data_IF_638688661630
#
_entry.id   IF_638688661630
#
_cell.length_a   1.000
_cell.length_b   1.000
_cell.length_c   1.000
_cell.angle_alpha   90.00
_cell.angle_beta   90.00
_cell.angle_gamma   90.00
#
_symmetry.space_group_name_H-M   'P 1'
#
loop_
_entity.id
_entity.type
_entity.pdbx_description
1 polymer ?
#
# COMPACT_ATOMS: atom_id res chain seq x y z
N UNK A 1 18.32 -6.94 -59.09
CA UNK A 1 19.47 -5.80 -59.46
C UNK A 1 19.64 -5.04 -57.98
N UNK A 2 20.80 -5.72 -57.61
CA UNK A 2 22.19 -5.35 -57.43
C UNK A 2 22.46 -4.28 -57.77
N UNK A 3 23.56 -3.00 -57.21
CA UNK A 3 24.50 -3.60 -55.54
C UNK A 3 25.38 -2.46 -55.03
N UNK A 4 25.76 -2.05 -54.30
CA UNK A 4 26.79 -2.17 -53.70
C UNK A 4 27.16 -0.53 -53.44
N UNK A 5 27.43 0.69 -51.96
CA UNK A 5 28.67 1.02 -51.45
C UNK A 5 30.15 0.77 -52.28
N UNK A 6 31.25 1.26 -51.79
CA UNK A 6 31.66 2.71 -50.93
C UNK A 6 32.97 2.51 -51.65
N UNK A 7 33.81 4.37 -51.60
CA UNK A 7 35.02 3.94 -51.20
C UNK A 7 35.53 5.22 -50.08
N UNK A 8 35.70 5.19 -49.00
CA UNK A 8 37.13 5.26 -48.57
C UNK A 8 37.92 6.32 -48.32
N UNK A 9 38.31 6.25 -46.93
CA UNK A 9 39.57 7.63 -46.29
C UNK A 9 41.14 6.56 -46.93
N UNK A 10 41.99 7.02 -46.66
CA UNK A 10 42.75 6.57 -45.52
C UNK A 10 44.09 7.85 -45.05
N UNK A 11 44.23 7.36 -43.85
CA UNK A 11 45.64 7.40 -43.20
C UNK A 11 46.77 8.77 -43.32
N UNK A 12 47.30 8.95 -42.14
CA UNK A 12 47.43 8.81 -40.69
C UNK A 12 49.08 9.36 -40.66
N UNK A 13 49.26 9.38 -39.47
CA UNK A 13 50.98 9.29 -38.81
C UNK A 13 51.51 10.90 -38.48
N UNK A 14 52.30 10.65 -37.23
CA UNK A 14 53.66 10.94 -36.21
C UNK A 14 53.56 12.29 -35.96
N UNK A 15 54.43 12.24 -35.18
CA UNK A 15 54.80 11.89 -33.84
C UNK A 15 55.59 12.92 -33.33
N UNK A 16 56.50 13.32 -31.80
CA UNK A 16 57.35 13.84 -30.81
C UNK A 16 56.40 13.82 -29.62
N UNK A 17 57.16 13.19 -28.88
CA UNK A 17 58.18 12.57 -28.25
C UNK A 17 58.52 13.74 -26.93
N UNK A 18 58.91 13.26 -25.46
CA UNK A 18 59.12 13.80 -24.27
C UNK A 18 60.22 14.53 -23.77
N UNK A 19 60.44 14.94 -22.54
CA UNK A 19 60.79 14.29 -21.52
C UNK A 19 60.17 14.61 -20.29
N UNK A 20 59.70 13.03 -19.33
CA UNK A 20 61.32 12.86 -18.51
C UNK A 20 61.28 13.58 -17.38
N UNK A 21 60.55 13.55 -15.80
CA UNK A 21 61.10 13.25 -14.84
C UNK A 21 60.59 12.02 -13.65
N UNK A 22 61.38 11.13 -13.08
CA UNK A 22 61.43 10.15 -12.29
C UNK A 22 61.58 10.10 -10.98
N UNK A 23 60.87 9.82 -10.05
CA UNK A 23 60.58 8.76 -9.23
C UNK A 23 61.35 8.88 -7.53
N UNK A 24 61.12 8.23 -6.65
CA UNK A 24 60.28 7.01 -6.19
C UNK A 24 59.78 7.32 -4.73
N UNK A 25 58.51 6.13 -4.10
CA UNK A 25 58.22 6.50 -3.18
C UNK A 25 57.47 5.16 -2.70
N UNK A 26 58.06 3.89 -3.47
CA UNK A 26 57.95 2.09 -2.64
C UNK A 26 56.74 1.76 -2.58
N UNK A 27 56.72 0.51 -2.82
CA UNK A 27 55.67 -0.78 -3.22
C UNK A 27 55.95 -1.16 -1.52
N UNK A 28 54.80 -1.94 -1.47
CA UNK A 28 54.75 -3.44 -0.69
C UNK A 28 53.10 -4.07 -0.83
N UNK A 29 53.24 -4.57 -2.20
CA UNK A 29 52.29 -5.72 -2.52
C UNK A 29 52.58 -6.92 -1.06
N UNK A 30 51.54 -7.18 -0.48
CA UNK A 30 51.57 -8.94 -0.69
C UNK A 30 49.91 -9.25 -0.81
N UNK A 31 49.88 -9.79 -1.54
CA UNK A 31 48.40 -10.63 -2.32
C UNK A 31 47.51 -11.44 -1.07
N UNK A 32 46.44 -12.23 -0.70
CA UNK A 32 45.97 -13.62 -1.79
C UNK A 32 44.76 -13.42 -0.64
N UNK A 33 43.49 -13.49 -1.41
CA UNK A 33 42.15 -14.17 -1.07
C UNK A 33 41.48 -14.01 0.26
N UNK A 34 40.41 -13.68 -0.11
CA UNK A 34 38.89 -14.19 0.39
C UNK A 34 37.76 -13.31 -0.09
N UNK A 35 36.58 -13.87 -1.18
CA UNK A 35 35.55 -13.39 -1.22
C UNK A 35 34.65 -12.95 -0.03
N UNK A 36 34.10 -12.17 0.33
CA UNK A 36 32.82 -11.73 0.81
C UNK A 36 31.92 -10.52 0.35
N UNK A 37 30.80 -10.84 -0.14
CA UNK A 37 29.91 -9.69 -0.85
C UNK A 37 29.91 -8.85 -0.01
N UNK A 38 29.67 -7.59 -0.61
CA UNK A 38 28.93 -6.07 0.20
C UNK A 38 27.40 -6.34 -0.09
N UNK A 39 27.08 -6.47 1.81
CA UNK A 39 25.54 -6.32 2.26
C UNK A 39 26.23 -5.33 2.96
N UNK A 40 25.58 -3.71 2.03
CA UNK A 40 25.12 -2.91 2.81
C UNK A 40 23.80 -3.12 3.79
N UNK A 41 23.47 -3.21 4.38
CA UNK A 41 22.15 -3.67 5.46
C UNK A 41 22.27 -1.96 5.66
N UNK A 42 21.51 -1.26 5.09
CA UNK A 42 20.47 -0.11 5.41
C UNK A 42 20.20 0.00 6.43
N UNK A 43 20.23 -0.16 7.86
CA UNK A 43 20.17 0.01 8.69
C UNK A 43 19.26 0.81 8.50
N UNK A 44 17.86 0.61 8.68
CA UNK A 44 16.88 1.96 8.87
C UNK A 44 17.16 2.15 10.58
N UNK A 45 17.74 2.70 11.27
CA UNK A 45 17.44 3.40 12.88
C UNK A 45 16.17 4.23 12.70
N UNK A 46 15.47 3.13 13.21
CA UNK A 46 13.83 4.02 13.41
C UNK A 46 14.28 4.52 15.04
N UNK A 47 14.29 5.57 14.85
CA UNK A 47 14.69 7.26 15.92
C UNK A 47 13.25 6.58 16.45
N UNK A 48 13.86 6.50 17.89
CA UNK A 48 12.95 6.81 19.28
C UNK A 48 11.53 6.69 19.46
N UNK A 49 10.72 5.41 19.96
CA UNK A 49 9.66 5.42 20.14
C UNK A 49 8.56 6.65 21.02
N UNK A 50 8.52 7.20 20.31
CA UNK A 50 7.30 8.81 20.95
C UNK A 50 5.87 7.50 20.91
N UNK A 51 5.11 7.18 21.91
CA UNK A 51 4.28 6.33 22.13
C UNK A 51 3.30 6.66 21.00
N UNK A 52 3.17 5.54 20.27
CA UNK A 52 1.94 5.02 19.13
C UNK A 52 0.41 5.66 19.61
N UNK A 53 0.19 6.90 19.17
CA UNK A 53 -1.38 6.81 19.30
C UNK A 53 -2.01 6.21 18.68
N UNK A 54 -2.07 5.09 18.80
CA UNK A 54 -3.37 4.00 18.41
C UNK A 54 -4.89 4.70 18.68
N UNK A 55 -5.54 4.93 17.83
CA UNK A 55 -7.02 5.39 18.07
C UNK A 55 -7.93 3.70 18.63
N UNK A 56 -8.41 3.95 19.57
CA UNK A 56 -8.78 3.00 20.17
C UNK A 56 -10.40 2.97 19.63
N UNK A 57 -10.54 3.28 18.72
CA UNK A 57 -12.75 2.86 18.06
C UNK A 57 -12.67 2.64 16.72
N UNK A 58 -11.03 3.20 16.00
CA UNK A 58 -11.58 3.09 14.20
C UNK A 58 -10.89 2.16 13.67
N UNK A 59 -11.89 1.42 13.58
CA UNK A 59 -11.67 -0.20 13.04
C UNK A 59 -11.30 -0.28 11.43
N UNK A 60 -10.30 -0.76 10.85
CA UNK A 60 -10.32 -0.85 9.29
C UNK A 60 -10.35 -2.47 9.57
N UNK A 61 -11.17 -2.55 8.03
CA UNK A 61 -11.72 -3.66 7.27
C UNK A 61 -10.77 -3.65 6.36
N UNK A 62 -9.94 -4.27 6.27
CA UNK A 62 -8.94 -4.43 4.52
C UNK A 62 -9.09 -5.42 4.07
N UNK A 63 -8.47 -5.78 2.93
CA UNK A 63 -7.86 -6.70 2.26
C UNK A 63 -8.63 -7.01 0.62
N UNK A 64 -9.22 -8.24 0.35
CA UNK A 64 -9.37 -8.77 -1.29
C UNK A 64 -10.64 -7.97 -1.76
N UNK A 65 -10.22 -7.39 -3.29
CA UNK A 65 -11.54 -7.12 -3.35
C UNK A 65 -12.52 -8.39 -4.01
N UNK A 66 -13.76 -8.32 -3.39
CA UNK A 66 -14.21 -9.67 -3.38
C UNK A 66 -14.62 -10.40 -2.60
N UNK A 67 -13.85 -10.41 -1.31
CA UNK A 67 -13.94 -10.82 0.02
C UNK A 67 -15.28 -10.99 0.94
N UNK A 68 -16.02 -10.28 -0.22
CA UNK A 68 -17.36 -9.91 1.07
C UNK A 68 -17.21 -8.80 1.83
N UNK A 69 -16.48 -7.91 1.80
CA UNK A 69 -16.37 -6.57 2.99
C UNK A 69 -17.86 -6.40 2.81
N UNK A 70 -18.46 -5.94 1.63
CA UNK A 70 -19.37 -5.31 1.47
C UNK A 70 -20.72 -5.56 2.29
N UNK A 71 -20.91 -6.72 2.16
CA UNK A 71 -21.62 -7.97 3.29
C UNK A 71 -21.60 -7.65 4.47
N UNK A 72 -20.39 -7.83 4.57
CA UNK A 72 -20.06 -7.48 6.44
C UNK A 72 -20.34 -6.45 6.79
N UNK A 73 -20.03 -4.98 5.89
CA UNK A 73 -20.08 -4.01 6.16
C UNK A 73 -21.84 -3.84 6.46
N UNK A 74 -22.38 -4.06 5.49
CA UNK A 74 -23.78 -4.16 5.49
C UNK A 74 -24.53 -4.32 6.87
N UNK A 75 -23.94 -6.04 7.38
CA UNK A 75 -24.68 -6.08 8.66
C UNK A 75 -24.40 -5.38 9.61
N UNK A 76 -22.81 -5.03 9.67
CA UNK A 76 -22.63 -4.44 10.81
C UNK A 76 -23.40 -2.87 10.38
N UNK A 77 -23.70 -2.22 9.91
CA UNK A 77 -24.62 -1.26 9.48
C UNK A 77 -25.71 -1.50 10.16
N UNK A 78 -26.44 -2.51 9.99
CA UNK A 78 -27.49 -3.09 10.29
C UNK A 78 -27.79 -3.61 11.83
N UNK A 79 -26.77 -3.61 12.42
CA UNK A 79 -26.62 -3.50 14.07
C UNK A 79 -26.32 -2.44 14.75
N UNK A 80 -26.54 -1.22 13.60
CA UNK A 80 -26.17 0.18 14.65
C UNK A 80 -24.77 0.71 14.28
N UNK A 81 -24.31 -0.25 14.05
CA UNK A 81 -22.46 0.47 14.03
C UNK A 81 -22.32 1.71 12.73
N UNK A 82 -22.21 2.37 12.92
CA UNK A 82 -20.81 3.56 11.89
C UNK A 82 -20.50 3.03 10.56
N UNK A 83 -20.48 3.32 9.51
CA UNK A 83 -20.05 2.83 9.02
C UNK A 83 -19.45 3.83 7.44
N UNK A 84 -17.99 3.72 7.37
CA UNK A 84 -17.31 4.53 6.45
C UNK A 84 -16.93 3.83 5.08
N UNK A 85 -17.36 4.08 3.92
CA UNK A 85 -17.50 3.41 2.99
C UNK A 85 -16.50 4.02 2.29
N UNK A 86 -15.21 3.02 1.07
CA UNK A 86 -14.43 3.13 0.50
C UNK A 86 -14.21 4.44 -0.37
N UNK A 87 -13.59 4.84 0.25
CA UNK A 87 -13.00 6.53 -0.89
C UNK A 87 -13.16 6.62 -2.10
N UNK A 88 -12.60 5.39 -2.67
CA UNK A 88 -11.93 4.90 -4.28
C UNK A 88 -14.04 4.77 -4.69
N UNK A 89 -14.80 4.41 -4.26
CA UNK A 89 -15.94 4.36 -5.12
C UNK A 89 -16.81 5.62 -5.25
N UNK A 90 -16.56 6.73 -4.05
CA UNK A 90 -17.32 7.91 -3.60
C UNK A 90 -16.57 9.02 -4.91
N UNK A 91 -15.41 8.46 -4.65
CA UNK A 91 -14.04 9.25 -6.10
C UNK A 91 -14.49 8.94 -6.95
N UNK A 92 -14.86 8.08 -7.43
CA UNK A 92 -14.76 7.61 -8.96
C UNK A 92 -16.88 7.94 -9.39
N UNK A 93 -17.31 7.60 -8.14
CA UNK A 93 -18.65 8.48 -8.87
C UNK A 93 -19.07 9.79 -9.29
N UNK A 94 -17.49 10.76 -8.15
CA UNK A 94 -17.77 11.99 -8.24
C UNK A 94 -16.87 12.45 -9.57
N UNK A 95 -16.03 11.75 -9.80
CA UNK A 95 -15.22 12.00 -10.76
C UNK A 95 -15.52 11.80 -12.51
N UNK A 96 -16.52 11.07 -12.71
CA UNK A 96 -17.60 10.83 -13.62
C UNK A 96 -18.25 11.81 -13.76
N UNK A 97 -18.81 12.15 -12.94
CA UNK A 97 -20.00 13.22 -12.90
C UNK A 97 -19.56 14.73 -13.55
N UNK A 98 -18.02 15.32 -13.10
CA UNK A 98 -17.55 16.09 -12.76
C UNK A 98 -17.07 16.19 -14.12
N UNK A 99 -16.74 14.99 -15.19
CA UNK A 99 -15.53 15.09 -16.03
C UNK A 99 -14.06 15.15 -15.41
N UNK A 100 -13.80 14.43 -14.48
CA UNK A 100 -12.39 14.75 -13.64
C UNK A 100 -11.49 13.36 -14.25
N UNK A 101 -10.30 13.45 -13.93
CA UNK A 101 -9.26 12.57 -14.43
C UNK A 101 -8.94 11.78 -13.04
N UNK A 102 -9.03 12.14 -11.84
CA UNK A 102 -8.35 11.36 -11.12
C UNK A 102 -9.50 9.89 -10.65
N UNK A 103 -9.45 9.04 -12.01
CA UNK A 103 -9.61 7.87 -12.13
C UNK A 103 -8.62 6.45 -11.84
N UNK A 104 -8.88 5.61 -11.24
CA UNK A 104 -8.14 4.73 -11.79
C UNK A 104 -7.46 4.16 -13.00
N UNK A 105 -8.24 4.38 -14.01
CA UNK A 105 -7.81 3.97 -15.29
C UNK A 105 -7.19 5.32 -16.39
N UNK A 106 -7.60 6.44 -15.20
CA UNK A 106 -6.46 7.77 -16.47
C UNK A 106 -5.50 8.31 -15.73
N UNK A 107 -5.65 8.52 -14.19
CA UNK A 107 -4.57 8.63 -13.66
C UNK A 107 -4.56 8.34 -12.00
N UNK A 108 -3.92 6.57 -12.05
CA UNK A 108 -4.24 6.08 -10.79
C UNK A 108 -2.89 6.93 -9.49
N UNK A 109 -2.07 7.79 -10.12
CA UNK A 109 -1.73 8.79 -8.61
C UNK A 109 -2.62 9.59 -8.29
N UNK A 110 -3.39 10.44 -8.85
CA UNK A 110 -3.83 11.42 -8.99
C UNK A 110 -5.09 11.35 -7.95
N UNK A 111 -5.71 9.26 -8.68
CA UNK A 111 -6.66 8.86 -7.53
C UNK A 111 -6.32 8.52 -6.34
N UNK A 112 -5.05 7.91 -6.09
CA UNK A 112 -4.70 7.74 -5.21
C UNK A 112 -4.66 8.56 -3.95
N UNK A 113 -3.85 9.74 -4.57
CA UNK A 113 -3.81 10.85 -3.46
C UNK A 113 -4.84 11.32 -3.03
N UNK A 114 -6.15 11.33 -4.15
CA UNK A 114 -7.36 11.84 -3.96
C UNK A 114 -8.00 11.04 -2.46
N UNK A 115 -8.04 9.49 -3.14
CA UNK A 115 -8.44 8.51 -1.65
C UNK A 115 -7.60 8.85 -0.45
N UNK A 116 -6.51 9.19 0.15
CA UNK A 116 -5.72 9.84 0.98
C UNK A 116 -6.46 11.06 1.56
N UNK A 117 -6.31 11.93 0.61
CA UNK A 117 -7.40 13.31 1.40
C UNK A 117 -8.82 12.99 1.55
N UNK A 118 -9.53 12.29 1.09
CA UNK A 118 -10.48 11.67 1.33
C UNK A 118 -10.81 10.74 2.16
N UNK A 119 -10.14 9.90 3.05
CA UNK A 119 -10.13 9.25 3.85
C UNK A 119 -9.52 9.49 5.22
N UNK A 120 -8.58 10.87 5.27
CA UNK A 120 -8.19 11.59 6.29
C UNK A 120 -9.51 12.74 6.54
N UNK A 121 -10.15 13.00 5.70
CA UNK A 121 -11.36 14.06 6.07
C UNK A 121 -12.44 12.76 6.31
N UNK A 122 -12.57 11.58 5.43
CA UNK A 122 -13.81 10.84 6.94
C UNK A 122 -13.09 10.33 8.21
N UNK A 123 -12.04 10.61 8.69
CA UNK A 123 -11.47 10.39 9.81
C UNK A 123 -11.83 11.33 10.68
N UNK A 124 -11.62 12.79 10.36
CA UNK A 124 -11.73 13.88 11.15
C UNK A 124 -13.11 13.57 11.27
N UNK A 125 -13.99 13.20 10.39
CA UNK A 125 -15.50 13.46 10.55
C UNK A 125 -15.86 12.50 11.88
N UNK A 126 -15.62 11.06 11.70
CA UNK A 126 -15.57 9.85 12.30
C UNK A 126 -15.39 10.40 13.85
N UNK A 127 -14.85 10.90 13.99
CA UNK A 127 -14.23 11.58 15.49
C UNK A 127 -15.63 12.40 16.15
N UNK A 128 -16.42 12.55 15.48
CA UNK A 128 -17.88 13.31 16.50
C UNK A 128 -19.00 11.80 16.71
N UNK A 129 -18.29 10.51 15.92
CA UNK A 129 -19.35 9.29 16.31
C UNK A 129 -18.68 9.00 17.58
N UNK A 130 -19.36 7.88 18.79
CA UNK A 130 -19.39 7.33 19.46
C UNK A 130 -19.37 5.70 19.70
N UNK A 131 -18.59 5.05 20.48
CA UNK A 131 -18.33 3.92 19.90
C UNK A 131 -17.19 3.10 18.75
N UNK A 132 -17.70 2.13 18.09
CA UNK A 132 -16.73 1.64 17.17
C UNK A 132 -17.44 2.40 16.15
N UNK A 133 -16.51 2.69 14.92
CA UNK A 133 -16.58 2.84 13.92
C UNK A 133 -15.72 2.02 12.76
N UNK A 134 -16.35 1.63 11.43
CA UNK A 134 -15.65 0.50 10.79
C UNK A 134 -15.29 0.99 9.40
N UNK A 135 -14.29 0.51 9.12
CA UNK A 135 -13.66 1.69 7.72
C UNK A 135 -14.00 0.35 6.55
N UNK A 136 -14.52 0.64 5.72
CA UNK A 136 -14.07 -0.09 4.52
C UNK A 136 -13.03 0.48 3.39
N UNK A 137 -12.04 -0.02 3.59
CA UNK A 137 -10.54 0.51 3.45
C UNK A 137 -10.34 1.65 4.02
N UNK A 138 -9.34 2.12 3.72
CA UNK A 138 -8.85 3.37 4.57
C UNK A 138 -7.31 3.96 4.03
N UNK A 139 -6.88 4.93 4.87
CA UNK A 139 -5.69 5.34 4.70
C UNK A 139 -4.20 4.92 4.47
N UNK A 140 -4.49 3.97 5.04
CA UNK A 140 -3.21 2.15 4.60
C UNK A 140 -3.48 2.23 3.42
N UNK A 141 -4.48 1.80 2.91
CA UNK A 141 -4.55 1.23 1.73
C UNK A 141 -4.44 1.74 0.82
N UNK A 142 -4.51 3.23 0.68
CA UNK A 142 -4.62 3.94 -0.60
C UNK A 142 -3.00 4.28 -0.52
N UNK A 143 -2.34 4.77 0.58
CA UNK A 143 -0.90 5.17 1.25
C UNK A 143 -0.29 4.21 0.51
N UNK A 144 -0.50 2.96 1.00
CA UNK A 144 0.79 1.91 0.74
C UNK A 144 0.44 1.52 -0.96
N UNK A 145 -0.46 1.58 -1.71
CA UNK A 145 -1.21 1.60 -3.12
C UNK A 145 -0.38 2.88 -3.81
N UNK A 146 -0.02 3.75 -2.79
CA UNK A 146 0.51 5.37 -4.46
C UNK A 146 1.94 4.85 -3.81
N UNK A 147 2.65 4.61 -2.55
CA UNK A 147 3.76 3.95 -2.08
C UNK A 147 4.34 3.15 -3.62
N UNK A 148 3.71 1.98 -3.47
CA UNK A 148 3.99 0.97 -4.54
C UNK A 148 3.81 0.70 -6.19
N UNK A 149 3.08 2.12 -6.43
CA UNK A 149 2.83 2.68 -7.58
C UNK A 149 3.69 3.89 -7.81
N UNK A 150 4.22 4.49 -6.83
CA UNK A 150 5.30 5.89 -7.32
C UNK A 150 6.93 5.84 -6.90
N UNK A 151 6.81 4.87 -6.12
CA UNK A 151 8.01 4.36 -4.85
C UNK A 151 8.66 5.75 -4.04
N UNK A 152 7.34 6.87 -3.91
CA UNK A 152 7.46 7.78 -2.51
C UNK A 152 7.18 7.43 -1.67
N UNK A 153 8.23 7.57 -0.53
CA UNK A 153 7.38 7.57 1.11
C UNK A 153 6.53 8.03 1.56
N UNK A 154 5.32 7.26 1.09
CA UNK A 154 3.93 8.24 1.91
C UNK A 154 3.67 7.52 2.83
N UNK A 155 3.89 6.26 2.78
CA UNK A 155 2.85 5.64 4.00
C UNK A 155 3.62 5.86 5.47
N UNK A 156 4.58 6.34 5.57
CA UNK A 156 5.36 5.86 7.16
C UNK A 156 4.32 7.03 7.75
N UNK A 157 5.13 8.49 6.60
CA UNK A 157 4.43 10.00 7.34
C UNK A 157 3.31 10.17 7.71
N UNK A 158 2.01 9.81 6.43
CA UNK A 158 0.76 9.94 6.78
C UNK A 158 0.29 8.98 8.02
N UNK A 159 0.61 7.62 7.90
CA UNK A 159 0.06 6.74 8.76
C UNK A 159 0.54 6.91 10.13
N UNK A 160 1.38 7.42 10.26
CA UNK A 160 2.07 7.88 11.57
C UNK A 160 1.12 8.88 12.76
N UNK A 161 1.05 10.11 11.90
CA UNK A 161 0.51 10.94 12.25
C UNK A 161 -1.76 10.54 12.72
N UNK A 162 -1.79 9.42 11.46
CA UNK A 162 -3.41 9.02 11.66
C UNK A 162 -3.71 7.38 11.16
N UNK A 163 -3.46 6.62 13.00
CA UNK A 163 -3.55 5.24 13.13
C UNK A 163 -4.96 5.01 13.28
N UNK A 164 -5.53 3.71 13.31
CA UNK A 164 -6.69 3.11 12.82
C UNK A 164 -6.43 2.40 14.55
N UNK A 165 -7.00 1.58 15.21
CA UNK A 165 -7.48 0.70 15.97
C UNK A 165 -6.24 -0.33 15.88
N UNK A 166 -5.45 -0.79 16.70
CA UNK A 166 -4.20 -1.96 17.09
C UNK A 166 -5.12 -3.39 16.48
N UNK A 167 -6.07 -3.77 16.19
CA UNK A 167 -6.41 -4.55 15.32
C UNK A 167 -7.46 -4.06 14.10
N UNK A 168 -6.62 -4.50 13.02
CA UNK A 168 -6.92 -4.40 11.54
C UNK A 168 -7.24 -5.72 11.69
N UNK A 169 -8.95 -5.80 10.87
CA UNK A 169 -9.70 -6.93 10.17
C UNK A 169 -9.50 -7.08 8.56
N UNK A 170 -8.55 -8.47 7.74
CA UNK A 170 -8.43 -8.89 6.75
C UNK A 170 -9.26 -9.43 6.01
N UNK A 171 -10.11 -9.42 4.81
CA UNK A 171 -10.92 -10.44 4.46
C UNK A 171 -9.83 -11.19 3.19
N UNK A 172 -9.56 -12.53 3.31
CA UNK A 172 -8.84 -13.16 2.69
C UNK A 172 -9.21 -13.31 1.25
N UNK A 173 -8.78 -13.52 0.29
CA UNK A 173 -9.55 -13.58 -1.54
C UNK A 173 -9.89 -15.08 -1.45
N UNK A 174 -11.42 -15.12 -1.60
CA UNK A 174 -12.26 -16.05 -1.44
C UNK A 174 -13.05 -16.13 -2.77
N UNK A 175 -12.12 -17.25 -3.56
CA UNK A 175 -12.48 -17.56 -4.82
C UNK A 175 -13.91 -17.88 -5.24
N UNK A 176 -14.42 -18.65 -3.92
CA UNK A 176 -15.99 -19.49 -4.04
C UNK A 176 -17.34 -18.30 -4.08
N UNK A 177 -17.14 -17.00 -3.71
CA UNK A 177 -17.59 -15.70 -3.74
C UNK A 177 -17.08 -14.86 -5.13
N UNK A 178 -16.14 -15.00 -5.30
CA UNK A 178 -15.52 -13.96 -6.30
C UNK A 178 -16.10 -14.33 -7.60
N UNK A 179 -17.60 -13.37 -7.54
CA UNK A 179 -18.41 -13.37 -8.56
C UNK A 179 -17.42 -11.77 -9.76
N UNK A 180 -16.95 -11.82 -10.45
CA UNK A 180 -17.21 -10.64 -11.72
C UNK A 180 -18.16 -10.20 -11.96
N UNK A 181 -18.31 -9.26 -11.24
CA UNK A 181 -19.25 -7.74 -11.15
C UNK A 181 -18.79 -6.67 -12.37
N UNK A 182 -19.56 -6.18 -13.01
CA UNK A 182 -19.36 -5.35 -14.51
C UNK A 182 -18.08 -4.45 -14.17
N UNK A 183 -18.50 -3.82 -12.60
CA UNK A 183 -17.53 -2.34 -11.74
C UNK A 183 -16.49 -3.14 -11.80
N UNK A 184 -16.06 -4.61 -11.60
CA UNK A 184 -14.59 -4.97 -11.26
C UNK A 184 -13.64 -5.01 -12.08
N UNK A 185 -12.93 -4.18 -13.09
CA UNK A 185 -11.97 -3.96 -13.92
C UNK A 185 -10.29 -4.78 -13.32
N UNK A 186 -10.18 -4.89 -12.25
CA UNK A 186 -9.34 -5.55 -11.61
C UNK A 186 -9.18 -7.31 -11.87
N UNK A 187 -8.51 -8.17 -12.03
CA UNK A 187 -8.52 -9.53 -12.36
C UNK A 187 -7.92 -10.05 -10.66
N UNK A 188 -8.63 -11.23 -10.57
CA UNK A 188 -8.19 -12.15 -9.03
C UNK A 188 -7.20 -11.73 -8.65
N UNK A 189 -5.71 -11.87 -9.67
CA UNK A 189 -4.47 -12.22 -9.46
C UNK A 189 -4.24 -10.20 -8.68
N UNK A 190 -4.50 -9.84 -9.37
CA UNK A 190 -4.64 -8.19 -8.87
C UNK A 190 -4.79 -7.60 -7.42
N UNK A 191 -6.05 -8.44 -7.21
CA UNK A 191 -6.86 -8.18 -6.21
C UNK A 191 -6.11 -9.12 -4.81
N UNK A 192 -5.24 -10.51 -5.41
CA UNK A 192 -4.48 -11.43 -3.87
C UNK A 192 -3.22 -10.78 -4.22
N UNK A 193 -2.02 -9.83 -5.25
CA UNK A 193 -1.26 -9.33 -5.08
C UNK A 193 -1.47 -7.68 -3.96
N UNK A 194 -2.54 -7.16 -3.97
CA UNK A 194 -3.22 -5.89 -3.31
C UNK A 194 -3.13 -7.09 -1.70
N UNK A 195 -3.93 -7.95 -1.63
CA UNK A 195 -3.87 -8.35 -0.14
C UNK A 195 -2.61 -8.67 0.41
N UNK A 196 -1.54 -9.57 -0.24
CA UNK A 196 -0.28 -9.75 -0.16
C UNK A 196 0.70 -8.60 0.16
N UNK A 197 0.29 -7.46 -0.34
CA UNK A 197 1.49 -5.77 -0.11
C UNK A 197 0.53 -5.74 1.24
N UNK A 198 -0.76 -6.01 1.59
CA UNK A 198 -1.28 -5.56 2.97
C UNK A 198 -0.99 -6.43 3.58
N UNK A 199 -0.82 -7.72 3.72
CA UNK A 199 -0.33 -8.31 4.80
C UNK A 199 0.88 -8.11 5.68
N UNK A 200 1.89 -7.96 4.07
CA UNK A 200 3.51 -7.19 4.89
C UNK A 200 3.17 -5.76 5.25
N UNK A 201 2.46 -4.67 4.76
CA UNK A 201 2.19 -3.38 5.13
C UNK A 201 2.03 -2.98 6.79
N UNK A 202 1.03 -4.35 6.74
CA UNK A 202 0.16 -3.56 8.14
C UNK A 202 0.85 -4.22 9.38
N UNK A 203 1.42 -5.17 9.25
CA UNK A 203 2.01 -5.45 10.54
C UNK A 203 3.19 -4.79 10.95
N UNK A 204 4.50 -4.22 9.48
CA UNK A 204 5.15 -3.14 9.44
C UNK A 204 4.62 -2.14 10.56
N UNK A 205 3.96 -1.57 9.97
CA UNK A 205 3.40 -0.25 11.26
C UNK A 205 3.11 -0.30 12.33
N UNK A 206 2.97 -1.74 12.79
CA UNK A 206 2.70 -2.04 13.80
C UNK A 206 1.14 -2.93 14.47
N UNK A 207 0.79 -2.82 13.00
CA UNK A 207 -0.87 -3.26 13.31
C UNK A 207 -1.32 -4.66 13.86
N UNK A 208 -2.05 -5.41 14.43
CA UNK A 208 -2.26 -6.81 14.39
C UNK A 208 -3.37 -7.16 13.57
N UNK A 209 -3.00 -8.07 12.59
CA UNK A 209 -3.96 -8.46 11.03
C UNK A 209 -4.61 -9.56 11.76
N UNK A 210 -6.06 -9.40 11.67
CA UNK A 210 -7.18 -10.92 11.74
C UNK A 210 -7.55 -10.92 10.70
N UNK A 211 -7.27 -12.15 9.92
CA UNK A 211 -7.91 -12.76 8.91
C UNK A 211 -9.22 -13.00 9.11
N UNK A 212 -10.17 -12.36 8.67
CA UNK A 212 -11.69 -13.25 8.58
C UNK A 212 -12.19 -13.96 8.24
N UNK A 213 -12.89 -15.22 9.44
CA UNK A 213 -13.29 -16.94 8.56
C UNK A 213 -14.09 -16.29 7.70
N UNK A 214 -13.88 -17.38 6.55
CA UNK A 214 -15.23 -17.75 5.77
C UNK A 214 -16.11 -17.90 5.55
N UNK A 215 -16.79 -17.32 6.50
CA UNK A 215 -18.45 -17.92 7.28
C UNK A 215 -19.27 -17.14 6.63
N UNK A 216 -20.34 -16.93 7.30
CA UNK A 216 -21.60 -15.99 6.68
C UNK A 216 -21.40 -14.66 7.55
N UNK A 217 -21.99 -13.38 6.60
CA UNK A 217 -21.62 -12.01 7.50
C UNK A 217 -21.96 -11.88 8.69
N UNK A 218 -23.36 -12.71 8.89
CA UNK A 218 -23.64 -12.19 10.52
C UNK A 218 -22.64 -12.86 11.76
N UNK A 219 -22.14 -14.52 11.16
CA UNK A 219 -21.32 -15.21 12.21
C UNK A 219 -19.53 -14.20 11.80
N UNK A 220 -19.63 -13.52 10.78
CA UNK A 220 -18.39 -12.89 10.47
C UNK A 220 -18.58 -11.54 11.66
N UNK A 221 -19.32 -10.82 11.67
CA UNK A 221 -19.82 -9.80 12.43
C UNK A 221 -19.86 -10.16 13.87
N UNK A 222 -20.13 -11.41 14.39
CA UNK A 222 -19.89 -11.69 16.00
C UNK A 222 -18.49 -11.84 16.44
N UNK A 223 -17.79 -12.91 15.42
CA UNK A 223 -16.23 -13.08 15.12
C UNK A 223 -15.86 -11.52 15.57
N UNK A 224 -15.87 -10.79 14.75
CA UNK A 224 -15.28 -9.26 14.57
C UNK A 224 -15.35 -8.63 15.69
N UNK A 225 -16.97 -8.36 16.38
CA UNK A 225 -17.06 -7.87 17.13
C UNK A 225 -16.33 -8.45 19.03
N UNK A 226 -16.65 -9.45 18.71
CA UNK A 226 -16.25 -10.40 19.94
C UNK A 226 -14.78 -10.22 20.24
N UNK A 227 -14.36 -10.17 18.95
CA UNK A 227 -12.44 -10.14 18.97
C UNK A 227 -12.09 -8.31 19.25
N UNK A 228 -13.02 -7.36 19.00
CA UNK A 228 -12.84 -6.61 20.23
C UNK A 228 -13.73 -6.45 21.41
N UNK A 229 -13.51 -7.12 21.88
CA UNK A 229 -14.56 -7.16 23.16
C UNK A 229 -15.94 -6.26 23.42
N UNK A 230 -16.32 -6.22 22.28
CA UNK A 230 -17.71 -5.84 22.06
C UNK A 230 -18.84 -6.99 21.95
N UNK A 231 -19.52 -7.16 23.19
CA UNK A 231 -20.56 -8.43 23.33
C UNK A 231 -21.75 -8.10 23.34
N UNK A 232 -22.21 -6.07 23.31
CA UNK A 232 -23.19 -6.05 23.11
C UNK A 232 -23.49 -5.02 22.22
N UNK A 233 -24.42 -4.99 21.11
CA UNK A 233 -24.57 -4.23 20.15
C UNK A 233 -25.80 -2.69 20.57
N UNK A 234 -24.28 -1.41 20.83
CA UNK A 234 -24.96 -0.26 20.95
C UNK A 234 -26.43 -0.10 20.69
N UNK A 235 -27.45 0.28 21.95
CA UNK A 235 -28.80 0.78 21.80
C UNK A 235 -28.90 1.62 21.08
N UNK A 236 -29.89 1.20 20.25
CA UNK A 236 -30.34 2.00 18.67
C UNK A 236 -31.30 3.03 19.88
#
# INVERSE_FOLDING_TARGET
MARRRPLRTPNSKASLVAPVETVPGNLSQTALDSEDATSVAVLFVCPERKGILLNSRFVLISGCSGGGKSTLLAELRARGYPVVEEAGRRIIAEQLVSGGNALPWVDTAAFLRRAIDVALKDMAIAEAQSGWVFFDRGLVDAASALEALTGEPVLHPVCSDHRYHARVFATPPWPEIYVTDTERRHGFEAATAEYQRLMETLPMLGYDVISLPKISPSARADFLLATLGDVTPPVA
#
